data_IF_083160042968
#
_entry.id   IF_083160042968
#
_cell.length_a   1.000
_cell.length_b   1.000
_cell.length_c   1.000
_cell.angle_alpha   90.00
_cell.angle_beta   90.00
_cell.angle_gamma   90.00
#
_symmetry.space_group_name_H-M   'P 1'
#
loop_
_entity.id
_entity.type
_entity.pdbx_description
1 polymer ?
#
# COMPACT_ATOMS: atom_id res chain seq x y z
N UNK A 1 15.36 -21.84 8.45
CA UNK A 1 15.39 -20.45 8.69
C UNK A 1 15.58 -19.78 6.96
N UNK A 2 15.30 -18.78 6.81
CA UNK A 2 15.17 -17.99 5.54
C UNK A 2 13.74 -17.93 4.85
N UNK A 3 13.12 -16.95 5.32
CA UNK A 3 11.98 -16.54 4.83
C UNK A 3 11.83 -14.80 5.30
N UNK A 4 12.16 -14.77 5.98
CA UNK A 4 12.42 -13.14 6.07
C UNK A 4 13.06 -12.16 4.82
N UNK A 5 13.97 -12.50 4.41
CA UNK A 5 14.17 -11.77 3.17
C UNK A 5 13.35 -11.87 2.17
N UNK A 6 12.50 -12.27 1.54
CA UNK A 6 11.59 -12.43 0.35
C UNK A 6 10.65 -11.46 0.99
N UNK A 7 10.48 -11.60 2.16
CA UNK A 7 8.98 -11.08 2.78
C UNK A 7 9.29 -9.09 2.56
N UNK A 8 10.85 -9.11 3.06
CA UNK A 8 11.04 -7.55 2.73
C UNK A 8 11.01 -6.80 1.34
N UNK A 9 11.85 -7.46 0.40
CA UNK A 9 11.46 -7.14 -0.82
C UNK A 9 10.52 -6.65 -1.33
N UNK A 10 9.17 -7.90 -1.02
CA UNK A 10 7.93 -7.34 -1.73
C UNK A 10 7.61 -6.05 -0.87
N UNK A 11 7.53 -5.93 0.41
CA UNK A 11 7.14 -5.08 1.40
C UNK A 11 7.80 -3.59 0.94
N UNK A 12 8.81 -3.72 0.77
CA UNK A 12 9.18 -2.52 -0.51
C UNK A 12 9.13 -2.24 -1.67
N UNK A 13 8.66 -3.11 -2.15
CA UNK A 13 8.17 -2.93 -3.78
C UNK A 13 6.59 -2.21 -3.80
N UNK A 14 5.73 -3.03 -3.03
CA UNK A 14 4.82 -2.24 -2.74
C UNK A 14 4.59 -1.05 -2.10
N UNK A 15 5.74 -1.04 -1.06
CA UNK A 15 5.08 0.17 -0.24
C UNK A 15 6.00 1.31 -1.09
N UNK A 16 6.79 1.22 -2.22
CA UNK A 16 7.26 2.25 -2.90
C UNK A 16 6.23 2.23 -4.57
N UNK A 17 5.23 1.48 -4.67
CA UNK A 17 4.17 1.59 -5.73
C UNK A 17 3.14 2.39 -5.14
N UNK A 18 2.84 2.32 -3.44
CA UNK A 18 1.73 3.23 -2.82
C UNK A 18 2.19 4.51 -3.07
N UNK A 19 3.15 4.39 -2.25
CA UNK A 19 3.63 5.95 -1.97
C UNK A 19 4.00 6.84 -3.19
N UNK A 20 3.54 7.97 -3.34
CA UNK A 20 3.07 8.91 -4.20
C UNK A 20 2.85 10.06 -3.58
N UNK A 21 3.16 11.80 -4.55
CA UNK A 21 2.49 13.10 -4.20
C UNK A 21 1.10 12.71 -3.33
N UNK A 22 1.03 13.08 -2.10
CA UNK A 22 -0.03 12.84 -1.50
C UNK A 22 -0.35 11.39 -0.79
N UNK A 23 0.33 10.53 -0.93
CA UNK A 23 -0.13 9.05 -0.07
C UNK A 23 1.10 8.61 0.95
N UNK A 24 0.90 8.48 2.07
CA UNK A 24 1.95 7.86 2.95
C UNK A 24 1.62 6.54 3.16
N UNK A 25 2.95 5.43 2.99
CA UNK A 25 1.95 4.34 3.65
C UNK A 25 2.45 4.31 4.99
N UNK A 26 1.51 4.47 6.07
CA UNK A 26 1.79 4.03 7.49
C UNK A 26 1.55 2.56 8.08
N UNK A 27 1.32 1.80 7.56
CA UNK A 27 1.80 0.51 8.18
C UNK A 27 1.58 -0.87 6.50
N UNK A 28 2.37 -1.19 6.92
CA UNK A 28 2.10 -2.08 5.81
C UNK A 28 2.38 -4.03 6.06
N UNK A 29 1.86 -4.69 6.09
CA UNK A 29 1.55 -6.51 6.57
C UNK A 29 1.94 -7.17 5.68
N UNK A 30 2.36 -7.92 5.30
CA UNK A 30 2.15 -8.71 4.08
C UNK A 30 2.71 -10.31 5.21
N UNK A 31 1.55 -11.60 4.34
CA UNK A 31 1.73 -13.01 5.08
C UNK A 31 1.69 -13.68 4.26
N UNK A 32 2.13 -14.89 4.30
CA UNK A 32 1.97 -15.82 3.41
C UNK A 32 0.95 -16.66 3.64
N UNK A 33 0.06 -17.05 2.58
CA UNK A 33 -1.78 -17.69 3.10
C UNK A 33 -1.80 -19.22 2.43
N UNK A 34 -0.30 -19.34 0.91
CA UNK A 34 -0.38 -20.48 0.53
C UNK A 34 1.18 -21.00 -0.03
N UNK A 35 1.33 -21.59 -0.26
CA UNK A 35 2.96 -21.41 -1.36
C UNK A 35 3.06 -20.77 -2.52
N UNK A 36 2.11 -19.88 -3.04
CA UNK A 36 2.04 -19.01 -3.80
C UNK A 36 1.37 -17.74 -3.53
N UNK A 37 0.26 -17.91 -2.68
CA UNK A 37 -0.34 -16.70 -2.38
C UNK A 37 -0.32 -15.59 -1.10
N UNK A 38 -0.26 -14.55 -1.14
CA UNK A 38 0.09 -13.88 0.21
C UNK A 38 -1.06 -12.93 0.03
N UNK A 39 -1.13 -12.03 1.69
CA UNK A 39 -2.40 -11.93 2.01
C UNK A 39 -1.81 -10.50 2.28
N UNK A 40 -2.35 -8.81 2.25
CA UNK A 40 -1.68 -8.18 2.63
C UNK A 40 -2.60 -6.76 2.97
N UNK A 41 -2.52 -6.39 4.30
CA UNK A 41 -3.38 -5.29 4.86
C UNK A 41 -2.32 -3.74 4.85
N UNK A 42 -2.38 -2.46 4.60
CA UNK A 42 -2.50 -1.73 4.31
C UNK A 42 -3.02 -0.23 4.63
N UNK A 43 -2.13 0.42 5.47
CA UNK A 43 -2.97 1.68 6.21
C UNK A 43 -2.29 3.06 5.63
N UNK A 44 -3.08 3.74 4.67
CA UNK A 44 -2.53 4.71 3.99
C UNK A 44 -2.88 6.02 4.74
N UNK A 45 -2.23 7.04 5.03
CA UNK A 45 -2.73 8.46 5.10
C UNK A 45 -2.69 9.46 4.17
N UNK A 46 -3.15 9.89 3.11
CA UNK A 46 -3.71 10.25 1.60
C UNK A 46 -4.22 11.84 1.97
N UNK A 47 -3.72 12.71 1.37
CA UNK A 47 -3.84 14.16 1.21
C UNK A 47 -4.73 14.61 0.31
N UNK A 48 -4.99 13.74 -0.74
CA UNK A 48 -5.95 13.81 -1.82
C UNK A 48 -7.31 12.39 -1.49
N UNK A 49 -8.23 13.08 -2.57
CA UNK A 49 -8.94 11.75 -2.93
C UNK A 49 -8.59 10.99 -3.48
N UNK A 50 -8.59 9.23 -2.87
CA UNK A 50 -8.47 7.98 -3.29
C UNK A 50 -9.16 7.23 -3.87
N UNK A 51 -9.32 6.38 -4.98
CA UNK A 51 -10.49 5.08 -4.92
C UNK A 51 -9.71 4.27 -4.68
N UNK A 52 -10.21 3.58 -3.46
CA UNK A 52 -10.00 2.47 -2.78
C UNK A 52 -9.72 1.15 -3.65
N UNK A 53 -10.75 1.50 -4.80
CA UNK A 53 -10.88 0.06 -5.67
C UNK A 53 -9.94 0.27 -7.03
N UNK A 54 -9.58 1.57 -7.07
CA UNK A 54 -8.76 1.71 -7.77
C UNK A 54 -7.78 1.19 -7.66
N UNK A 55 -7.17 1.36 -6.54
CA UNK A 55 -5.47 1.25 -5.73
C UNK A 55 -5.64 -0.29 -5.98
N UNK A 56 -7.05 -0.83 -5.46
CA UNK A 56 -6.39 -2.33 -4.89
C UNK A 56 -6.65 -3.27 -6.36
N UNK A 57 -7.13 -2.95 -7.63
CA UNK A 57 -7.35 -3.29 -9.18
C UNK A 57 -5.55 -3.36 -9.21
N UNK A 58 -5.09 -1.78 -9.02
CA UNK A 58 -3.14 -1.63 -9.19
C UNK A 58 -2.39 -2.84 -8.57
N UNK A 59 -3.03 -3.17 -7.63
CA UNK A 59 -2.05 -3.70 -6.75
C UNK A 59 -2.32 -5.31 -7.19
N UNK A 60 -3.70 -5.66 -7.60
CA UNK A 60 -4.01 -7.35 -7.71
C UNK A 60 -2.85 -7.19 -9.57
N UNK A 61 -3.06 -6.31 -10.10
CA UNK A 61 -2.58 -6.15 -11.77
C UNK A 61 -1.12 -6.48 -11.73
N UNK A 62 -0.45 -5.72 -10.59
CA UNK A 62 0.93 -6.00 -10.35
C UNK A 62 1.87 -6.45 -9.91
N UNK A 63 0.91 -7.15 -8.51
CA UNK A 63 1.51 -8.14 -7.72
C UNK A 63 0.28 -9.40 -7.80
N UNK A 64 0.30 -9.87 -8.87
CA UNK A 64 -0.29 -11.37 -9.26
C UNK A 64 -0.57 -12.22 -8.14
N UNK A 65 0.40 -12.73 -7.03
CA UNK A 65 0.62 -13.51 -5.91
C UNK A 65 -0.24 -12.67 -4.30
N UNK A 66 -0.42 -11.85 -4.74
CA UNK A 66 -1.16 -10.84 -3.97
C UNK A 66 -2.78 -12.10 -4.05
N UNK A 67 -3.55 -12.29 -2.83
CA UNK A 67 -4.80 -13.33 -3.52
C UNK A 67 -5.75 -12.35 -2.39
N UNK A 68 -5.36 -11.17 -1.55
CA UNK A 68 -5.89 -10.75 0.00
C UNK A 68 -5.41 -10.03 -0.01
N UNK A 69 -6.30 -8.39 -0.45
CA UNK A 69 -5.48 -6.99 0.24
C UNK A 69 -6.97 -6.62 0.86
N UNK A 70 -6.38 -5.92 1.77
CA UNK A 70 -7.37 -4.55 3.00
C UNK A 70 -6.52 -3.47 2.55
N UNK A 71 -7.47 -2.51 2.23
CA UNK A 71 -6.67 -0.83 1.93
C UNK A 71 -7.42 -0.21 3.28
N UNK A 72 -6.84 0.41 3.69
CA UNK A 72 -7.12 1.32 4.97
C UNK A 72 -6.68 2.56 4.61
N UNK A 73 -8.07 3.70 4.73
CA UNK A 73 -7.69 5.21 3.62
C UNK A 73 -7.94 6.20 5.34
N UNK A 74 -6.79 6.95 5.43
CA UNK A 74 -6.85 8.05 6.63
C UNK A 74 -7.02 9.04 5.69
N UNK A 75 -7.44 10.02 5.70
CA UNK A 75 -7.55 11.28 5.29
C UNK A 75 -6.63 12.17 6.19
N UNK A 76 -5.57 12.70 5.91
CA UNK A 76 -5.13 13.33 6.45
C UNK A 76 -5.76 15.11 7.35
N UNK A 77 -5.94 14.76 8.69
CA UNK A 77 -6.64 15.53 9.37
C UNK A 77 -6.87 16.98 9.14
N UNK A 78 -5.68 17.11 8.73
CA UNK A 78 -5.21 19.15 8.45
C UNK A 78 -5.34 19.62 7.22
N UNK A 79 -6.44 20.45 7.24
CA UNK A 79 -6.36 21.35 6.22
C UNK A 79 -5.30 22.57 5.54
N UNK A 80 -3.98 22.06 6.10
CA UNK A 80 -2.94 22.72 5.16
C UNK A 80 -2.41 21.78 4.49
N UNK A 81 -2.81 20.52 4.75
CA UNK A 81 -1.95 19.41 3.47
C UNK A 81 -3.18 19.37 1.94
N UNK A 82 -3.99 19.91 1.44
CA UNK A 82 -4.87 20.45 0.57
C UNK A 82 -3.71 21.77 -0.26
N UNK A 83 -2.85 22.49 0.27
CA UNK A 83 -1.62 23.19 -0.12
C UNK A 83 -0.54 22.94 0.14
N UNK A 84 -0.12 22.48 -0.33
CA UNK A 84 1.59 21.85 -0.61
C UNK A 84 1.39 21.59 -2.14
N UNK A 85 1.23 22.79 -2.86
CA UNK A 85 1.52 23.13 -3.98
C UNK A 85 3.34 23.59 -4.11
N UNK A 86 3.46 22.56 -4.62
CA UNK A 86 5.34 22.05 -4.75
C UNK A 86 5.49 23.33 -5.78
N UNK A 87 6.22 24.20 -6.15
CA UNK A 87 6.38 25.17 -6.90
C UNK A 87 7.94 24.41 -7.71
#
# INVERSE_FOLDING_TARGET
MLDNSIGLDKKSRIKHFLEHDGVIVTDLHIWKVSAEHYAAIVSLLVHSDIDAVQLKQQLESKFSQLSHITIEINQCPLASCKSISYS
#
